data_IF_456967402241
#
_entry.id   IF_456967402241
#
_cell.length_a   1.000
_cell.length_b   1.000
_cell.length_c   1.000
_cell.angle_alpha   90.00
_cell.angle_beta   90.00
_cell.angle_gamma   90.00
#
_symmetry.space_group_name_H-M   'P 1'
#
loop_
_entity.id
_entity.type
_entity.pdbx_description
1 polymer ?
#
# COMPACT_ATOMS: atom_id res chain seq x y z
N UNK A 1 60.92 -2.92 -4.78
CA UNK A 1 60.38 -1.67 -4.73
C UNK A 1 59.19 -1.87 -5.00
N UNK A 2 58.49 -2.57 -4.01
CA UNK A 2 56.49 -2.62 -3.97
C UNK A 2 55.71 -1.54 -3.33
N UNK A 3 55.02 -1.06 -4.16
CA UNK A 3 54.09 -0.02 -3.77
C UNK A 3 52.46 -0.65 -4.05
N UNK A 4 52.70 -0.41 -1.89
CA UNK A 4 51.08 -0.82 -2.03
C UNK A 4 50.23 0.34 -2.11
N UNK A 5 48.72 0.76 -2.61
CA UNK A 5 48.59 1.70 -3.08
C UNK A 5 47.15 1.75 -1.10
N UNK A 6 47.53 3.48 -1.07
CA UNK A 6 46.73 4.28 0.06
C UNK A 6 45.09 3.89 -0.35
N UNK A 7 44.49 3.55 1.25
CA UNK A 7 43.28 3.62 1.67
C UNK A 7 43.10 5.11 1.93
N UNK A 8 42.15 5.31 1.25
CA UNK A 8 41.37 6.73 1.27
C UNK A 8 40.48 6.66 3.11
N UNK A 9 40.75 7.52 3.62
CA UNK A 9 40.51 7.65 5.21
C UNK A 9 39.11 8.97 5.07
N UNK A 10 38.30 8.09 5.65
CA UNK A 10 36.68 9.00 5.64
C UNK A 10 36.63 9.72 7.12
N UNK A 11 36.30 10.74 7.69
CA UNK A 11 35.96 11.80 8.65
C UNK A 11 34.73 11.71 8.73
N UNK A 12 34.25 11.12 9.85
CA UNK A 12 33.01 11.14 10.40
C UNK A 12 33.37 11.77 11.78
N UNK A 13 32.38 12.75 12.38
CA UNK A 13 32.87 13.51 13.55
C UNK A 13 32.43 12.94 15.18
N UNK A 14 32.60 13.01 15.75
CA UNK A 14 32.00 11.61 17.40
C UNK A 14 30.88 13.00 18.03
N UNK A 15 29.78 12.44 17.75
CA UNK A 15 28.90 13.62 19.29
C UNK A 15 28.82 12.06 19.91
N UNK A 16 28.41 12.71 21.51
CA UNK A 16 28.23 11.75 22.68
C UNK A 16 27.61 10.70 23.04
N UNK A 17 28.30 9.69 23.57
CA UNK A 17 27.58 8.24 24.09
C UNK A 17 26.97 8.15 25.15
N UNK A 18 25.93 8.69 25.48
CA UNK A 18 25.37 8.85 26.67
C UNK A 18 24.16 9.37 27.22
N UNK A 19 22.93 9.36 25.35
CA UNK A 19 21.53 9.36 25.82
C UNK A 19 21.07 8.62 25.04
N UNK A 20 21.76 7.39 24.32
CA UNK A 20 21.25 5.83 23.59
C UNK A 20 20.25 5.29 24.43
N UNK A 21 20.40 4.85 25.50
CA UNK A 21 19.64 4.38 25.99
C UNK A 21 17.54 4.20 26.78
N UNK A 22 17.29 5.32 26.42
CA UNK A 22 16.42 5.24 26.27
C UNK A 22 15.39 5.80 25.23
N UNK A 23 15.89 6.11 23.96
CA UNK A 23 15.11 6.39 23.13
C UNK A 23 14.45 5.85 21.63
N UNK A 24 14.79 4.31 21.65
CA UNK A 24 14.24 3.00 20.95
C UNK A 24 13.04 2.63 21.05
N UNK A 25 12.23 2.66 22.24
CA UNK A 25 10.90 2.61 22.11
C UNK A 25 9.90 3.66 21.91
N UNK A 26 10.28 5.15 21.60
CA UNK A 26 9.18 6.35 21.55
C UNK A 26 9.76 6.30 19.81
N UNK A 27 10.87 5.67 19.19
CA UNK A 27 11.09 6.27 17.43
C UNK A 27 10.04 5.61 16.40
N UNK A 28 9.81 4.63 16.56
CA UNK A 28 8.76 3.93 16.00
C UNK A 28 7.38 4.27 16.37
N UNK A 29 6.74 4.86 17.54
CA UNK A 29 5.89 5.67 17.59
C UNK A 29 5.76 7.25 17.03
N UNK A 30 7.33 7.79 17.34
CA UNK A 30 7.23 9.02 16.75
C UNK A 30 7.35 9.57 15.18
N UNK A 31 7.77 8.33 14.70
CA UNK A 31 7.43 8.27 13.32
C UNK A 31 6.27 8.55 12.57
N UNK A 32 5.04 7.22 13.21
CA UNK A 32 3.96 7.30 12.81
C UNK A 32 3.15 8.58 13.20
N UNK A 33 3.48 9.55 14.15
CA UNK A 33 3.26 10.51 14.79
C UNK A 33 3.56 11.47 13.96
N UNK A 34 4.62 11.22 13.70
CA UNK A 34 5.45 12.66 12.77
C UNK A 34 4.68 12.83 11.12
N UNK A 35 4.81 11.51 10.59
CA UNK A 35 4.15 11.02 9.20
C UNK A 35 2.75 11.58 9.32
N UNK A 36 1.78 11.61 10.32
CA UNK A 36 0.24 12.27 10.38
C UNK A 36 0.62 13.55 10.82
N UNK A 37 1.55 14.56 11.36
CA UNK A 37 1.62 15.71 11.45
C UNK A 37 2.09 16.18 10.24
N UNK A 38 2.74 15.88 9.10
CA UNK A 38 2.73 16.37 8.38
C UNK A 38 1.48 16.56 6.97
N UNK A 39 1.06 15.52 7.49
CA UNK A 39 -0.22 15.60 6.29
C UNK A 39 -1.29 16.96 6.91
N UNK A 40 -1.02 17.61 7.82
CA UNK A 40 -2.19 18.37 8.75
C UNK A 40 -1.48 19.65 8.97
N UNK A 41 -0.46 20.10 8.53
CA UNK A 41 -0.77 21.72 8.32
C UNK A 41 -1.29 22.46 6.81
N UNK A 42 -2.28 23.17 7.05
CA UNK A 42 -2.35 23.62 5.75
C UNK A 42 -2.11 25.12 5.45
N UNK A 43 -2.12 25.48 4.48
CA UNK A 43 -2.01 26.83 3.88
C UNK A 43 -3.41 27.29 3.21
N UNK A 44 -4.29 27.69 4.18
CA UNK A 44 -5.74 27.57 3.74
C UNK A 44 -5.96 28.49 2.72
N UNK A 45 -5.20 29.69 1.86
CA UNK A 45 -5.45 29.66 0.83
C UNK A 45 -5.28 29.35 -0.60
N UNK A 46 -4.74 28.05 -0.38
CA UNK A 46 -4.48 26.82 -1.87
C UNK A 46 -5.50 26.24 -1.94
N UNK A 47 -6.52 25.59 -0.35
CA UNK A 47 -7.52 25.03 -0.16
C UNK A 47 -8.32 25.67 -0.97
N UNK A 48 -8.69 27.03 -1.14
CA UNK A 48 -10.01 27.59 -1.54
C UNK A 48 -9.67 27.91 -3.13
N UNK A 49 -7.94 27.71 -3.47
CA UNK A 49 -8.09 28.31 -5.08
C UNK A 49 -8.23 26.78 -5.71
N UNK A 50 -7.76 25.53 -4.98
CA UNK A 50 -8.41 24.10 -5.75
C UNK A 50 -9.71 24.03 -5.84
N UNK A 51 -10.26 24.70 -4.91
CA UNK A 51 -12.27 24.18 -4.68
C UNK A 51 -12.73 25.58 -6.07
N UNK A 52 -12.04 26.62 -6.10
CA UNK A 52 -12.07 27.32 -7.01
C UNK A 52 -12.28 26.56 -8.88
N UNK A 53 -11.12 26.21 -8.67
CA UNK A 53 -10.65 25.68 -10.01
C UNK A 53 -11.82 24.34 -10.43
N UNK A 54 -11.92 23.34 -9.28
CA UNK A 54 -12.90 22.41 -9.14
C UNK A 54 -14.35 22.60 -9.89
N UNK A 55 -14.67 23.99 -8.97
CA UNK A 55 -16.07 24.49 -9.67
C UNK A 55 -16.02 25.01 -10.84
N UNK A 56 -15.10 25.64 -11.39
CA UNK A 56 -14.70 26.10 -12.79
C UNK A 56 -14.84 25.14 -13.58
N UNK A 57 -14.27 23.75 -13.68
CA UNK A 57 -13.72 22.50 -14.52
C UNK A 57 -15.47 22.58 -14.57
N UNK A 58 -16.06 22.28 -13.26
CA UNK A 58 -17.53 21.03 -13.33
C UNK A 58 -18.84 22.33 -13.60
N UNK A 59 -18.57 23.19 -13.79
CA UNK A 59 -19.90 24.40 -14.38
C UNK A 59 -20.19 24.08 -15.16
N UNK A 60 -21.67 23.51 -15.15
CA UNK A 60 -22.73 23.12 -16.15
C UNK A 60 -22.35 23.95 -17.27
N UNK A 61 -21.89 23.92 -18.42
CA UNK A 61 -21.91 24.97 -19.80
C UNK A 61 -23.01 24.97 -20.04
N UNK A 62 -23.73 25.91 -20.22
CA UNK A 62 -25.36 25.87 -20.91
C UNK A 62 -24.74 26.35 -22.27
N UNK A 63 -24.93 25.09 -22.93
CA UNK A 63 -24.93 25.45 -24.58
C UNK A 63 -26.08 24.61 -25.06
N UNK A 64 -26.81 26.05 -25.17
CA UNK A 64 -27.89 25.85 -26.87
C UNK A 64 -28.42 24.83 -27.35
N UNK A 65 -29.19 24.33 -27.72
CA UNK A 65 -29.68 23.66 -29.24
C UNK A 65 -28.67 24.14 -30.30
N UNK A 66 -28.36 23.56 -31.30
CA UNK A 66 -28.30 22.58 -32.45
C UNK A 66 -27.68 21.70 -32.96
N UNK A 67 -28.08 20.21 -33.03
CA UNK A 67 -27.43 19.52 -34.15
C UNK A 67 -28.92 18.33 -35.10
N UNK A 68 -27.95 18.57 -36.44
CA UNK A 68 -29.38 17.93 -36.96
C UNK A 68 -29.92 16.50 -36.51
N UNK A 69 -31.22 16.45 -36.60
CA UNK A 69 -31.63 14.74 -36.61
C UNK A 69 -31.34 14.54 -38.17
N UNK A 70 -30.43 13.35 -38.12
CA UNK A 70 -30.13 12.23 -39.22
C UNK A 70 -31.24 11.16 -38.52
N UNK A 71 -32.63 11.06 -39.26
CA UNK A 71 -32.81 9.81 -39.28
C UNK A 71 -32.20 8.36 -39.14
N UNK A 72 -31.83 8.08 -38.27
CA UNK A 72 -31.64 6.21 -38.28
C UNK A 72 -32.87 5.59 -37.54
N UNK A 73 -33.65 4.77 -39.16
CA UNK A 73 -34.89 3.99 -38.87
C UNK A 73 -34.10 2.73 -37.84
N UNK A 74 -34.26 2.82 -36.42
CA UNK A 74 -33.86 1.61 -36.11
C UNK A 74 -35.11 0.60 -35.99
N UNK A 75 -34.99 -0.44 -36.73
CA UNK A 75 -35.44 -1.96 -36.24
C UNK A 75 -36.48 -2.12 -34.86
N UNK A 76 -37.33 -2.73 -34.86
CA UNK A 76 -38.16 -2.74 -33.75
C UNK A 76 -37.64 -4.44 -33.45
N UNK A 77 -36.91 -3.92 -32.58
CA UNK A 77 -36.56 -5.09 -31.50
C UNK A 77 -35.81 -4.95 -30.02
N UNK A 78 -36.58 -5.60 -29.69
CA UNK A 78 -36.99 -5.83 -27.66
C UNK A 78 -35.53 -5.86 -27.38
N UNK A 79 -34.85 -5.11 -27.06
CA UNK A 79 -33.55 -4.96 -26.11
C UNK A 79 -33.58 -5.59 -24.68
N UNK A 80 -32.70 -6.97 -24.93
CA UNK A 80 -33.15 -6.96 -23.18
C UNK A 80 -32.30 -6.23 -22.61
N UNK A 81 -33.06 -5.91 -20.93
CA UNK A 81 -32.74 -5.08 -19.99
C UNK A 81 -31.70 -5.95 -19.88
N UNK A 82 -30.58 -5.45 -19.29
CA UNK A 82 -29.58 -6.18 -18.74
C UNK A 82 -29.93 -6.45 -16.98
N UNK A 83 -30.02 -7.89 -16.51
CA UNK A 83 -30.89 -7.64 -15.53
C UNK A 83 -30.29 -7.15 -14.28
N UNK A 84 -28.94 -6.84 -14.31
CA UNK A 84 -28.33 -5.83 -13.49
C UNK A 84 -28.76 -4.62 -12.91
N UNK A 85 -29.22 -3.96 -14.24
CA UNK A 85 -29.92 -2.75 -14.37
C UNK A 85 -31.22 -2.91 -14.29
N UNK A 86 -31.91 -4.01 -14.85
CA UNK A 86 -33.45 -4.04 -14.02
C UNK A 86 -33.77 -4.45 -12.62
N UNK A 87 -32.69 -4.84 -11.91
CA UNK A 87 -32.93 -5.25 -10.68
C UNK A 87 -31.94 -3.91 -9.78
N UNK A 88 -31.34 -3.20 -10.28
CA UNK A 88 -31.21 -1.77 -10.16
C UNK A 88 -32.26 -0.89 -10.23
N UNK A 89 -32.84 -0.95 -11.18
CA UNK A 89 -34.25 -0.08 -11.47
C UNK A 89 -35.16 -0.72 -10.08
N UNK A 90 -35.38 -1.76 -9.90
CA UNK A 90 -36.19 -2.32 -9.02
C UNK A 90 -36.21 -1.21 -7.42
N UNK A 91 -34.85 -1.32 -7.21
CA UNK A 91 -35.03 -0.79 -5.95
C UNK A 91 -35.25 0.73 -5.60
N UNK A 92 -35.21 1.07 -6.67
CA UNK A 92 -36.73 2.34 -6.85
C UNK A 92 -37.79 2.25 -6.87
N UNK A 93 -38.12 1.29 -7.53
CA UNK A 93 -39.56 1.45 -8.00
C UNK A 93 -40.96 1.13 -6.90
N UNK A 94 -41.00 1.78 -7.02
CA UNK A 94 -42.75 1.79 -6.84
C UNK A 94 -43.45 1.32 -5.38
N UNK A 95 -42.83 1.48 -4.20
CA UNK A 95 -43.69 1.74 -3.11
C UNK A 95 -43.92 0.09 -2.11
N UNK A 96 -43.54 -0.79 -2.85
CA UNK A 96 -43.38 -2.31 -2.18
C UNK A 96 -42.11 -2.45 -1.36
N UNK A 97 -42.13 -2.85 0.05
CA UNK A 97 -40.84 -2.59 0.51
C UNK A 97 -40.21 -4.74 0.20
N UNK A 98 -41.24 -5.10 -0.52
CA UNK A 98 -40.76 -6.50 -0.61
C UNK A 98 -39.88 -6.53 -2.18
N UNK A 99 -40.28 -6.11 -2.93
CA UNK A 99 -39.92 -5.47 -3.82
C UNK A 99 -38.28 -5.24 -4.27
N UNK A 100 -38.18 -4.37 -3.61
CA UNK A 100 -36.71 -3.77 -3.14
C UNK A 100 -35.90 -4.85 -2.35
N UNK A 101 -36.68 -5.39 -1.01
CA UNK A 101 -35.57 -6.23 -0.79
C UNK A 101 -35.23 -8.16 -1.33
N UNK A 102 -36.48 -8.24 -2.33
CA UNK A 102 -35.93 -9.01 -3.30
C UNK A 102 -34.83 -8.65 -4.61
N UNK A 103 -34.95 -7.79 -4.93
CA UNK A 103 -34.04 -6.75 -5.97
C UNK A 103 -32.78 -6.63 -4.91
N UNK A 104 -32.42 -6.11 -3.77
CA UNK A 104 -31.26 -6.06 -2.90
C UNK A 104 -30.47 -7.72 -2.46
N UNK A 105 -31.61 -8.60 -2.58
CA UNK A 105 -31.05 -9.99 -2.17
C UNK A 105 -30.56 -10.66 -3.55
N UNK A 106 -31.07 -10.45 -4.83
CA UNK A 106 -30.78 -10.96 -5.80
C UNK A 106 -29.65 -10.30 -6.37
N UNK A 107 -29.02 -8.77 -5.84
CA UNK A 107 -27.97 -8.53 -6.22
C UNK A 107 -26.82 -8.76 -5.57
N UNK A 108 -27.05 -9.24 -4.33
CA UNK A 108 -26.32 -10.07 -3.36
C UNK A 108 -25.44 -11.05 -3.85
N UNK A 109 -26.48 -11.84 -4.44
CA UNK A 109 -26.20 -12.99 -4.90
C UNK A 109 -24.92 -13.20 -5.97
N UNK A 110 -25.28 -11.74 -6.55
CA UNK A 110 -24.29 -12.07 -8.30
C UNK A 110 -22.81 -11.49 -7.60
N UNK A 111 -22.24 -12.42 -9.00
CA UNK A 111 -20.65 -12.09 -8.64
C UNK A 111 -20.15 -10.52 -8.51
N UNK A 112 -19.47 -10.42 -7.30
CA UNK A 112 -18.92 -9.07 -7.31
C UNK A 112 -18.19 -7.97 -8.67
N UNK A 113 -17.52 -8.83 -9.23
CA UNK A 113 -17.03 -8.15 -10.60
C UNK A 113 -17.75 -7.76 -11.86
N UNK A 114 -18.87 -8.17 -11.43
CA UNK A 114 -19.73 -8.31 -12.99
C UNK A 114 -20.86 -7.05 -12.22
N UNK A 115 -21.01 -6.85 -11.32
CA UNK A 115 -21.86 -5.97 -10.91
C UNK A 115 -21.44 -4.58 -10.24
N UNK A 116 -19.63 -4.41 -10.09
CA UNK A 116 -19.28 -3.52 -9.69
C UNK A 116 -19.65 -2.14 -10.32
N UNK A 117 -19.13 -2.20 -11.58
CA UNK A 117 -19.34 -1.07 -12.42
C UNK A 117 -20.88 -0.62 -12.35
N UNK A 118 -22.15 -0.76 -12.57
CA UNK A 118 -23.44 -0.82 -12.19
C UNK A 118 -23.70 -0.03 -11.02
N UNK A 119 -23.47 -0.93 -9.90
CA UNK A 119 -23.14 -0.38 -8.57
C UNK A 119 -22.83 1.23 -8.50
N UNK A 120 -21.43 1.56 -8.77
CA UNK A 120 -20.65 2.30 -9.20
C UNK A 120 -21.92 3.56 -9.86
N UNK A 121 -22.36 3.46 -10.97
CA UNK A 121 -22.81 3.99 -11.86
C UNK A 121 -24.55 4.66 -11.07
N UNK A 122 -24.87 3.63 -10.59
CA UNK A 122 -25.93 3.55 -9.45
C UNK A 122 -26.14 4.70 -8.50
N UNK A 123 -24.78 4.79 -8.20
CA UNK A 123 -24.88 6.00 -6.97
C UNK A 123 -25.06 7.62 -7.42
N UNK A 124 -25.25 7.74 -9.02
CA UNK A 124 -25.61 9.10 -9.75
C UNK A 124 -26.61 8.99 -9.82
N UNK A 125 -27.84 7.98 -9.75
CA UNK A 125 -28.97 7.55 -10.34
C UNK A 125 -29.87 8.81 -9.78
N UNK A 126 -30.98 9.06 -10.50
CA UNK A 126 -31.90 10.57 -9.62
C UNK A 126 -32.63 9.63 -8.90
N UNK A 127 -33.34 8.91 -8.69
CA UNK A 127 -33.50 8.49 -7.79
C UNK A 127 -32.64 7.96 -6.28
N UNK A 128 -33.05 9.20 -5.27
CA UNK A 128 -32.40 8.76 -4.17
C UNK A 128 -32.65 7.98 -3.41
N UNK A 129 -33.73 6.68 -3.41
CA UNK A 129 -33.94 5.90 -3.02
C UNK A 129 -32.78 4.26 -3.11
N UNK A 130 -32.61 4.36 -5.01
CA UNK A 130 -31.78 3.77 -5.55
C UNK A 130 -29.99 4.40 -5.00
N UNK A 131 -29.94 5.21 -5.20
CA UNK A 131 -28.52 5.56 -4.35
C UNK A 131 -28.37 5.22 -3.06
N UNK A 132 -29.25 5.51 -2.02
CA UNK A 132 -29.30 4.43 -0.83
C UNK A 132 -28.86 3.25 -0.57
N UNK A 133 -29.99 2.53 -1.03
CA UNK A 133 -29.87 0.74 -0.99
C UNK A 133 -28.84 0.69 -2.10
N UNK A 134 -27.86 1.15 -2.81
CA UNK A 134 -26.68 1.20 -3.64
C UNK A 134 -25.49 1.28 -2.73
N UNK A 135 -25.19 2.20 -1.83
CA UNK A 135 -24.45 2.62 -0.68
C UNK A 135 -24.69 1.32 0.38
N UNK A 136 -25.83 0.66 0.72
CA UNK A 136 -25.64 -0.56 1.83
C UNK A 136 -25.08 -1.62 1.03
N UNK A 137 -25.51 -2.13 -0.35
CA UNK A 137 -24.47 -3.00 -1.00
C UNK A 137 -23.49 -2.72 -0.85
N UNK A 138 -22.83 -1.24 -1.65
CA UNK A 138 -21.51 -1.31 -1.50
C UNK A 138 -20.55 -1.50 -0.27
N UNK A 139 -21.18 -1.40 1.02
CA UNK A 139 -20.44 -1.52 2.24
C UNK A 139 -20.48 -3.00 2.78
N UNK A 140 -21.16 -4.00 2.00
CA UNK A 140 -21.65 -5.37 2.49
C UNK A 140 -20.64 -6.33 1.50
N UNK A 141 -20.84 -5.56 0.03
CA UNK A 141 -19.67 -6.53 -0.40
C UNK A 141 -18.16 -5.76 -1.03
N UNK A 142 -17.87 -5.15 -0.52
CA UNK A 142 -16.36 -4.53 -0.61
C UNK A 142 -15.68 -4.09 -1.48
N UNK A 143 -15.95 -4.49 -2.82
CA UNK A 143 -15.31 -4.56 -3.85
C UNK A 143 -14.27 -3.19 -3.75
N UNK A 144 -12.99 -3.10 -5.10
CA UNK A 144 -12.14 -2.45 -4.82
C UNK A 144 -13.05 -0.77 -5.15
N UNK A 145 -12.63 0.39 -4.41
CA UNK A 145 -12.95 1.52 -4.80
C UNK A 145 -14.34 1.68 -3.93
N UNK A 146 -15.18 1.36 -3.12
CA UNK A 146 -15.95 1.03 -2.55
C UNK A 146 -16.10 2.20 -1.71
N UNK A 147 -15.02 2.36 -0.44
CA UNK A 147 -14.75 3.40 0.29
C UNK A 147 -14.63 4.74 -0.34
N UNK A 148 -14.07 5.03 -1.23
CA UNK A 148 -14.24 6.49 -1.99
C UNK A 148 -15.36 6.74 -2.58
N UNK A 149 -16.02 6.13 -3.41
CA UNK A 149 -17.63 6.04 -3.59
C UNK A 149 -18.11 6.40 -2.52
N UNK A 150 -18.19 5.47 -1.41
CA UNK A 150 -18.92 5.88 -0.43
C UNK A 150 -18.85 7.11 0.15
N UNK A 151 -17.33 7.22 0.47
CA UNK A 151 -16.82 8.49 0.92
C UNK A 151 -17.39 9.76 0.15
N UNK A 152 -17.68 9.96 -0.87
CA UNK A 152 -18.00 10.85 -1.87
C UNK A 152 -19.65 10.96 -2.16
N UNK A 153 -20.38 10.15 -1.53
CA UNK A 153 -21.99 9.84 -1.10
C UNK A 153 -22.16 10.62 -0.12
N UNK A 154 -21.40 10.66 0.97
CA UNK A 154 -21.98 11.15 2.04
C UNK A 154 -21.59 12.86 1.80
N UNK A 155 -21.78 13.48 0.64
CA UNK A 155 -22.11 15.15 0.23
C UNK A 155 -23.15 15.03 -0.86
N UNK A 156 -24.11 13.37 -1.10
CA UNK A 156 -25.46 13.73 -1.54
C UNK A 156 -26.44 14.52 -0.98
N UNK A 157 -26.78 15.57 -1.76
CA UNK A 157 -27.82 16.48 -1.96
C UNK A 157 -28.92 16.20 -0.95
N UNK A 158 -29.53 14.66 -1.07
CA UNK A 158 -30.77 13.52 -0.43
C UNK A 158 -30.00 13.43 1.49
N UNK A 159 -30.56 13.95 2.10
CA UNK A 159 -30.18 13.54 3.52
C UNK A 159 -30.08 12.08 4.40
N UNK A 160 -31.08 11.19 3.62
CA UNK A 160 -31.32 9.89 3.54
C UNK A 160 -29.79 9.05 2.70
N UNK A 161 -29.89 9.45 1.59
CA UNK A 161 -28.71 9.19 0.88
C UNK A 161 -27.31 9.28 1.92
N UNK A 162 -27.22 10.32 2.40
CA UNK A 162 -25.91 10.61 3.43
C UNK A 162 -25.77 9.76 4.41
N UNK A 163 -26.94 9.80 4.81
CA UNK A 163 -27.29 8.83 6.17
C UNK A 163 -26.92 7.41 6.19
N UNK A 164 -27.52 6.68 4.88
CA UNK A 164 -26.67 5.74 4.35
C UNK A 164 -25.91 5.09 3.63
N UNK A 165 -24.77 6.34 3.52
CA UNK A 165 -23.28 6.34 3.17
C UNK A 165 -22.71 6.31 4.49
N UNK A 166 -23.17 7.00 5.29
CA UNK A 166 -22.47 7.18 6.72
C UNK A 166 -22.60 5.90 7.32
N UNK A 167 -23.22 5.34 7.58
CA UNK A 167 -23.60 3.71 8.01
C UNK A 167 -23.14 2.82 7.16
N UNK A 168 -22.95 2.46 6.02
CA UNK A 168 -22.17 1.98 5.00
C UNK A 168 -20.86 2.10 5.10
N UNK A 169 -20.00 3.25 5.31
CA UNK A 169 -19.10 3.65 5.49
C UNK A 169 -18.58 3.04 7.07
N UNK A 170 -19.43 3.23 7.88
CA UNK A 170 -19.33 2.30 9.51
C UNK A 170 -19.41 0.96 9.88
N UNK A 171 -20.18 0.16 8.91
CA UNK A 171 -19.70 -1.35 8.65
C UNK A 171 -18.43 -1.81 7.46
N UNK A 172 -18.31 -0.87 6.80
CA UNK A 172 -16.95 -1.02 6.76
C UNK A 172 -15.67 -0.79 7.47
N UNK A 173 -15.84 -0.14 8.52
CA UNK A 173 -15.07 0.29 9.37
C UNK A 173 -13.71 0.30 9.02
N UNK A 174 -13.29 1.75 7.98
CA UNK A 174 -12.31 1.77 7.61
C UNK A 174 -11.77 2.78 8.63
N UNK A 175 -10.00 2.41 9.05
CA UNK A 175 -9.74 3.97 9.36
C UNK A 175 -9.26 5.12 8.31
N UNK A 176 -9.35 5.03 7.57
CA UNK A 176 -8.61 6.07 6.06
C UNK A 176 -10.46 6.70 6.23
N UNK A 177 -11.56 6.78 6.64
CA UNK A 177 -12.62 7.34 6.52
C UNK A 177 -13.04 8.57 7.76
N UNK A 178 -12.11 8.15 9.01
CA UNK A 178 -11.90 9.07 10.22
C UNK A 178 -11.61 10.38 10.24
N UNK A 179 -10.85 10.88 9.01
CA UNK A 179 -10.88 12.54 8.94
C UNK A 179 -12.34 12.97 7.86
N UNK A 180 -12.90 12.26 7.34
CA UNK A 180 -14.05 12.31 6.67
C UNK A 180 -15.36 12.13 7.58
N UNK A 181 -15.57 11.45 8.51
CA UNK A 181 -16.38 11.66 9.88
C UNK A 181 -16.51 12.59 10.71
N UNK A 182 -14.86 12.97 10.97
CA UNK A 182 -14.76 14.10 11.85
C UNK A 182 -15.48 15.16 11.01
N UNK A 183 -15.35 15.44 9.89
CA UNK A 183 -15.40 16.72 9.18
C UNK A 183 -17.48 16.77 9.20
N UNK A 184 -18.10 14.92 9.19
CA UNK A 184 -19.12 15.18 9.43
C UNK A 184 -19.72 15.73 10.56
N UNK A 185 -19.01 14.89 11.57
CA UNK A 185 -19.43 15.44 13.07
C UNK A 185 -19.95 17.21 13.02
N UNK A 186 -18.35 18.04 12.23
CA UNK A 186 -18.54 19.25 12.38
C UNK A 186 -19.23 20.46 11.60
N UNK A 187 -19.50 19.87 10.25
CA UNK A 187 -19.86 20.54 9.59
C UNK A 187 -21.88 19.91 8.59
N UNK A 188 -21.81 18.78 9.32
CA UNK A 188 -23.81 18.24 8.75
C UNK A 188 -24.26 18.83 10.22
N UNK A 189 -25.46 19.73 9.78
CA UNK A 189 -26.32 20.07 10.35
C UNK A 189 -27.53 18.66 11.00
N UNK A 190 -27.88 17.52 10.44
CA UNK A 190 -28.86 16.49 10.75
C UNK A 190 -28.10 16.26 11.43
N UNK A 191 -28.94 15.80 12.87
CA UNK A 191 -28.46 14.70 13.87
C UNK A 191 -28.04 13.60 13.65
N UNK A 192 -28.98 13.27 13.30
CA UNK A 192 -29.00 11.57 12.87
C UNK A 192 -27.83 11.36 12.09
N UNK A 193 -27.44 11.98 10.85
CA UNK A 193 -26.47 12.04 10.03
C UNK A 193 -24.98 12.23 11.30
N UNK A 194 -24.89 13.03 12.00
CA UNK A 194 -24.16 13.13 12.47
C UNK A 194 -24.02 11.90 14.08
N UNK A 195 -25.02 11.53 14.22
CA UNK A 195 -24.98 10.58 15.56
C UNK A 195 -24.33 9.39 14.84
N UNK A 196 -24.72 8.97 13.57
CA UNK A 196 -24.48 7.57 12.78
C UNK A 196 -22.64 7.53 12.39
N UNK A 197 -22.25 9.05 11.83
CA UNK A 197 -20.30 9.36 12.08
C UNK A 197 -20.15 8.97 13.64
N UNK A 198 -20.54 9.18 14.33
CA UNK A 198 -20.00 8.92 16.18
C UNK A 198 -20.05 7.42 15.93
N UNK A 199 -21.15 7.09 15.83
CA UNK A 199 -21.22 5.21 15.45
C UNK A 199 -20.59 4.71 14.86
N UNK A 200 -20.14 5.16 13.69
CA UNK A 200 -19.17 4.62 12.70
C UNK A 200 -17.74 4.75 13.25
N UNK A 201 -17.44 5.75 13.56
CA UNK A 201 -16.17 6.36 14.28
C UNK A 201 -15.79 5.05 15.33
N UNK A 202 -16.97 5.19 16.41
CA UNK A 202 -16.63 3.60 17.34
C UNK A 202 -16.78 2.75 17.10
N UNK A 203 -16.95 2.39 16.32
CA UNK A 203 -16.74 1.22 15.19
C UNK A 203 -15.83 0.69 14.49
N UNK A 204 -14.98 1.65 13.99
CA UNK A 204 -13.36 1.79 13.35
C UNK A 204 -12.62 1.86 14.58
N UNK A 205 -12.74 2.72 16.03
CA UNK A 205 -11.73 2.14 16.87
C UNK A 205 -11.62 0.76 17.67
N UNK A 206 -13.25 0.36 17.54
CA UNK A 206 -13.29 -0.86 18.65
C UNK A 206 -12.32 -2.33 17.75
N UNK A 207 -12.45 -1.90 16.31
CA UNK A 207 -11.54 -2.88 15.41
C UNK A 207 -10.22 -2.59 15.41
N UNK A 208 -10.10 -1.05 15.36
CA UNK A 208 -8.46 -1.02 15.53
C UNK A 208 -7.96 -1.80 16.76
N UNK A 209 -8.31 -1.55 17.49
CA UNK A 209 -7.94 -1.93 19.08
C UNK A 209 -7.97 -3.79 19.43
N UNK A 210 -8.93 -4.46 18.70
CA UNK A 210 -8.67 -5.63 18.16
C UNK A 210 -7.77 -6.10 17.42
N UNK A 211 -7.43 -5.43 16.40
CA UNK A 211 -6.54 -5.76 15.41
C UNK A 211 -4.93 -5.57 15.99
N UNK A 212 -4.88 -4.44 16.75
CA UNK A 212 -3.88 -4.40 18.03
C UNK A 212 -3.19 -4.78 18.65
N UNK A 213 -4.09 -5.97 19.46
CA UNK A 213 -3.76 -7.01 19.96
C UNK A 213 -2.97 -8.33 19.54
N UNK A 214 -3.21 -8.11 18.03
CA UNK A 214 -2.37 -9.18 17.34
C UNK A 214 -1.02 -9.01 16.83
N UNK A 215 -0.07 -9.18 18.17
CA UNK A 215 1.20 -8.60 17.35
C UNK A 215 1.84 -9.82 16.11
N UNK A 216 0.97 -10.49 15.88
CA UNK A 216 1.87 -11.45 14.47
C UNK A 216 0.90 -10.67 13.30
N UNK A 217 0.23 -9.30 13.13
CA UNK A 217 -0.09 -8.77 12.59
C UNK A 217 0.72 -7.56 12.03
N UNK A 218 1.82 -7.25 12.96
CA UNK A 218 2.62 -6.41 12.47
C UNK A 218 3.26 -6.07 11.11
N UNK A 219 3.30 -5.43 10.35
CA UNK A 219 3.62 -5.38 9.33
C UNK A 219 5.43 -4.52 9.46
N UNK A 220 6.51 -5.41 8.87
CA UNK A 220 7.80 -5.68 8.80
C UNK A 220 8.13 -4.89 7.16
N UNK A 221 7.57 -5.29 6.46
CA UNK A 221 7.90 -4.48 5.33
C UNK A 221 6.96 -4.70 4.25
N UNK A 222 7.09 -3.44 2.97
CA UNK A 222 6.13 -3.73 2.12
C UNK A 222 6.93 -3.25 0.65
N UNK A 223 6.43 -4.39 -0.21
CA UNK A 223 7.29 -4.14 -1.28
C UNK A 223 6.04 -3.78 -2.40
N UNK A 224 6.65 -2.93 -3.84
CA UNK A 224 5.10 -3.10 -4.82
C UNK A 224 6.30 -3.55 -6.05
N UNK A 225 5.48 -4.75 -6.60
CA UNK A 225 6.41 -5.30 -8.27
C UNK A 225 6.53 -4.29 -8.91
N UNK A 226 7.74 -3.63 -9.34
CA UNK A 226 7.57 -2.12 -10.23
C UNK A 226 6.82 -2.72 -11.66
N UNK A 227 6.51 -4.13 -11.92
CA UNK A 227 6.21 -4.11 -13.56
C UNK A 227 4.69 -4.32 -13.34
N UNK A 228 3.90 -4.57 -12.23
CA UNK A 228 2.25 -4.61 -12.76
C UNK A 228 1.95 -3.99 -11.26
N UNK A 229 2.84 -3.59 -10.62
CA UNK A 229 1.84 -2.90 -9.38
C UNK A 229 1.51 -3.31 -8.14
N UNK A 230 1.36 -4.85 -8.44
CA UNK A 230 1.17 -6.21 -7.26
C UNK A 230 1.29 -5.91 -5.93
N UNK A 231 1.01 -5.66 -4.73
CA UNK A 231 1.57 -5.21 -3.26
C UNK A 231 2.27 -6.40 -2.86
N UNK A 232 3.11 -6.65 -1.94
CA UNK A 232 3.24 -7.22 -1.25
C UNK A 232 3.50 -7.10 0.54
N UNK A 233 2.66 -7.58 1.38
CA UNK A 233 3.39 -6.98 3.14
C UNK A 233 3.98 -8.58 3.51
N UNK A 234 4.85 -8.47 4.05
CA UNK A 234 5.46 -9.41 5.23
C UNK A 234 5.18 -8.83 6.15
N UNK A 235 4.81 -9.39 7.33
CA UNK A 235 4.51 -9.54 8.73
C UNK A 235 5.37 -10.56 9.43
N UNK A 236 5.06 -10.78 10.76
CA UNK A 236 5.61 -12.01 11.76
C UNK A 236 5.91 -13.46 10.93
N UNK A 237 4.35 -13.82 10.55
CA UNK A 237 3.91 -14.65 10.61
C UNK A 237 4.07 -15.09 9.09
N UNK A 238 3.64 -14.20 7.96
CA UNK A 238 3.57 -14.76 6.61
C UNK A 238 3.66 -13.40 5.49
N UNK A 239 3.60 -14.31 4.47
CA UNK A 239 3.06 -12.65 3.40
C UNK A 239 2.00 -12.52 3.16
N UNK A 240 1.55 -11.31 2.56
CA UNK A 240 0.10 -11.15 2.36
C UNK A 240 0.27 -10.13 1.04
N UNK A 241 -0.78 -10.56 0.41
CA UNK A 241 -1.55 -9.78 -0.49
C UNK A 241 -2.85 -8.90 -0.77
N UNK A 242 -3.01 -7.72 -1.54
CA UNK A 242 -4.38 -7.64 -1.46
C UNK A 242 -5.36 -8.18 -2.05
N UNK A 243 -6.57 -8.53 -1.53
CA UNK A 243 -8.17 -9.11 -2.30
C UNK A 243 -9.13 -8.18 -1.91
N UNK A 244 -9.63 -7.74 -3.08
CA UNK A 244 -10.60 -6.31 -2.43
C UNK A 244 -10.26 -5.57 -1.75
N UNK A 245 -10.61 -5.14 -0.56
CA UNK A 245 -10.23 -4.31 0.73
C UNK A 245 -9.71 -5.23 1.47
N UNK A 246 -9.44 -6.14 1.65
CA UNK A 246 -9.26 -7.61 2.57
C UNK A 246 -7.26 -7.84 2.56
N UNK A 247 -7.17 -8.56 3.23
CA UNK A 247 -5.90 -9.23 3.18
C UNK A 247 -5.83 -10.19 2.69
N UNK A 248 -5.07 -11.18 2.12
CA UNK A 248 -5.35 -12.95 2.37
C UNK A 248 -3.37 -13.25 2.16
N UNK A 249 -3.18 -14.03 3.47
CA UNK A 249 -2.34 -14.67 3.56
C UNK A 249 -1.75 -15.70 2.17
N UNK A 250 -0.71 -15.34 1.74
CA UNK A 250 0.02 -15.72 0.89
C UNK A 250 0.82 -17.31 1.02
N UNK A 251 1.60 -17.32 2.02
CA UNK A 251 2.76 -18.01 2.37
C UNK A 251 3.05 -17.62 4.11
N UNK A 252 3.05 -18.83 4.79
CA UNK A 252 3.90 -18.75 6.03
C UNK A 252 5.08 -18.09 5.61
N UNK A 253 6.17 -17.24 6.51
CA UNK A 253 7.46 -17.40 6.41
C UNK A 253 8.00 -18.20 6.91
N UNK A 254 9.48 -18.42 6.70
CA UNK A 254 10.20 -19.77 7.12
C UNK A 254 11.07 -18.86 8.05
N UNK A 255 11.11 -17.42 8.24
CA UNK A 255 12.13 -16.77 9.00
C UNK A 255 11.40 -15.15 9.38
N UNK A 256 11.68 -14.52 10.19
CA UNK A 256 11.53 -13.15 10.69
C UNK A 256 11.88 -12.39 9.21
N UNK A 257 10.91 -11.74 9.17
CA UNK A 257 11.47 -10.59 7.46
C UNK A 257 11.87 -9.38 8.31
N UNK A 258 12.78 -8.77 7.33
CA UNK A 258 13.69 -7.58 7.78
C UNK A 258 13.85 -6.81 6.98
N UNK A 259 13.42 -7.06 5.26
CA UNK A 259 13.70 -6.90 3.98
C UNK A 259 12.66 -7.32 2.90
N UNK A 260 11.78 -6.65 2.12
CA UNK A 260 11.66 -7.28 0.53
C UNK A 260 11.69 -6.40 -0.59
N UNK A 261 12.31 -7.23 -1.58
CA UNK A 261 12.61 -7.01 -2.90
C UNK A 261 11.63 -7.46 -4.06
N UNK A 262 11.38 -7.07 -4.70
CA UNK A 262 10.64 -7.64 -5.92
C UNK A 262 11.76 -7.25 -7.60
N UNK A 263 11.85 -8.14 -8.68
CA UNK A 263 12.50 -8.05 -9.55
C UNK A 263 11.76 -7.35 -10.43
N UNK A 264 12.31 -6.35 -11.30
CA UNK A 264 12.12 -5.15 -11.64
C UNK A 264 11.26 -6.15 -12.99
N UNK A 265 12.09 -7.40 -13.59
CA UNK A 265 11.64 -8.13 -14.91
C UNK A 265 10.66 -9.13 -14.57
N UNK A 266 10.51 -9.63 -13.21
CA UNK A 266 9.65 -10.68 -13.24
C UNK A 266 8.86 -10.49 -11.85
N UNK A 267 7.41 -10.10 -11.84
CA UNK A 267 6.74 -10.08 -10.77
C UNK A 267 7.01 -10.94 -9.57
N UNK A 268 6.95 -12.29 -10.64
CA UNK A 268 6.98 -13.57 -9.02
C UNK A 268 8.11 -13.68 -8.73
N UNK A 269 9.17 -13.53 -8.84
CA UNK A 269 10.42 -13.12 -8.38
C UNK A 269 10.67 -12.44 -7.39
N UNK A 270 10.78 -12.85 -6.38
CA UNK A 270 10.92 -12.19 -4.75
C UNK A 270 12.01 -12.77 -4.18
N UNK A 271 12.54 -11.41 -3.60
CA UNK A 271 14.01 -11.96 -2.53
C UNK A 271 13.51 -10.98 -1.48
N UNK A 272 13.92 -12.15 -0.25
CA UNK A 272 13.13 -12.01 1.52
C UNK A 272 14.50 -12.25 1.97
N UNK A 273 14.67 -10.50 2.87
CA UNK A 273 15.98 -10.45 3.86
C UNK A 273 15.32 -11.03 5.15
N UNK A 274 16.27 -12.09 5.97
CA UNK A 274 15.37 -12.47 7.30
C UNK A 274 16.57 -12.15 8.09
N UNK A 275 15.58 -12.46 9.45
CA UNK A 275 16.86 -11.95 10.53
C UNK A 275 18.28 -13.22 10.78
N UNK A 276 17.85 -14.67 9.80
CA UNK A 276 18.79 -15.60 10.56
C UNK A 276 18.93 -16.92 9.63
N UNK A 277 17.91 -16.29 8.08
CA UNK A 277 18.14 -17.15 7.07
C UNK A 277 18.66 -16.94 6.04
N UNK A 278 19.30 -15.89 6.30
CA UNK A 278 20.00 -14.66 5.12
C UNK A 278 19.24 -14.43 3.75
N UNK A 279 18.94 -14.58 2.92
CA UNK A 279 18.22 -14.49 1.55
C UNK A 279 17.20 -15.42 1.51
N UNK A 280 16.17 -15.76 1.41
CA UNK A 280 15.45 -16.51 0.88
C UNK A 280 14.99 -16.03 -0.94
N UNK A 281 14.47 -16.84 -1.79
CA UNK A 281 13.83 -16.27 -3.27
C UNK A 281 12.39 -17.10 -3.31
N UNK A 282 11.73 -16.37 -4.38
CA UNK A 282 10.62 -17.00 -4.45
C UNK A 282 10.42 -16.98 -6.15
N UNK A 283 9.97 -17.85 -6.60
CA UNK A 283 9.19 -17.61 -8.00
C UNK A 283 8.33 -17.75 -8.32
N UNK A 284 7.36 -17.52 -7.58
CA UNK A 284 6.27 -18.29 -7.67
C UNK A 284 5.14 -16.87 -6.88
N UNK A 285 5.64 -15.59 -7.00
CA UNK A 285 5.10 -14.81 -6.12
C UNK A 285 4.55 -15.10 -4.74
N UNK A 286 5.57 -15.55 -4.22
CA UNK A 286 5.88 -15.76 -2.65
C UNK A 286 5.08 -17.25 -2.13
N UNK A 287 4.46 -17.81 -3.11
CA UNK A 287 3.68 -18.89 -2.18
C UNK A 287 4.74 -19.75 -1.69
N UNK A 288 6.13 -20.15 -2.42
CA UNK A 288 6.99 -21.00 -1.99
C UNK A 288 8.27 -20.40 -2.36
N UNK A 289 9.37 -20.54 -0.82
CA UNK A 289 11.16 -20.02 -0.61
C UNK A 289 11.95 -21.05 -0.70
N UNK A 290 12.49 -20.67 -1.32
CA UNK A 290 14.19 -21.29 -1.30
C UNK A 290 15.18 -20.44 -0.71
N UNK A 291 16.08 -21.32 0.25
CA UNK A 291 16.83 -20.15 0.93
C UNK A 291 18.20 -20.22 0.02
N UNK A 292 19.13 -19.20 -0.34
CA UNK A 292 20.20 -18.57 -1.26
C UNK A 292 21.21 -18.54 -0.34
N UNK A 293 21.77 -20.21 0.03
CA UNK A 293 22.90 -20.46 0.96
C UNK A 293 24.40 -20.38 0.09
N UNK A 294 24.47 -20.37 -1.40
CA UNK A 294 25.61 -20.04 -1.80
C UNK A 294 26.57 -18.72 -1.38
N UNK A 295 27.49 -19.01 -1.21
CA UNK A 295 28.58 -18.01 -0.66
C UNK A 295 28.21 -16.56 -0.08
N UNK A 296 26.50 -16.61 0.36
CA UNK A 296 26.44 -15.42 1.66
C UNK A 296 26.78 -16.06 2.74
N UNK A 297 27.71 -15.08 3.74
CA UNK A 297 28.10 -15.09 4.83
C UNK A 297 27.69 -15.17 5.92
N UNK A 298 26.11 -16.44 5.77
CA UNK A 298 25.18 -15.72 6.45
C UNK A 298 25.31 -17.41 8.25
N UNK A 299 26.20 -16.89 8.53
CA UNK A 299 26.29 -17.43 10.17
C UNK A 299 25.11 -17.01 10.95
N UNK A 300 24.90 -18.05 12.12
CA UNK A 300 23.88 -17.89 13.00
C UNK A 300 24.50 -16.58 13.57
N UNK A 301 23.40 -15.23 13.64
CA UNK A 301 23.02 -14.34 14.34
C UNK A 301 23.88 -12.99 13.00
N UNK A 302 23.63 -13.14 11.94
CA UNK A 302 23.76 -12.27 10.59
C UNK A 302 22.79 -11.38 9.65
N UNK A 303 21.80 -10.38 10.32
CA UNK A 303 20.93 -10.09 9.29
C UNK A 303 21.09 -9.45 8.14
N UNK A 304 20.26 -9.65 6.91
CA UNK A 304 20.16 -8.93 5.93
C UNK A 304 19.27 -7.77 6.40
N UNK A 305 19.84 -6.75 6.54
CA UNK A 305 18.65 -5.34 6.70
C UNK A 305 18.26 -4.68 5.71
N UNK A 306 18.75 -4.88 4.42
CA UNK A 306 18.26 -4.80 3.29
C UNK A 306 18.83 -4.80 2.03
N UNK A 307 17.62 -5.40 1.19
CA UNK A 307 17.68 -5.59 0.04
C UNK A 307 17.57 -4.34 -1.29
N UNK A 308 18.11 -4.49 -2.29
CA UNK A 308 18.11 -3.57 -3.23
C UNK A 308 17.72 -4.86 -4.91
N UNK A 309 17.07 -4.85 -6.09
CA UNK A 309 17.04 -5.33 -7.00
C UNK A 309 17.52 -4.03 -7.85
N UNK A 310 18.54 -4.17 -9.11
CA UNK A 310 18.77 -3.35 -9.65
C UNK A 310 17.64 -3.42 -11.27
N UNK A 311 17.07 -2.21 -11.25
CA UNK A 311 16.07 -2.43 -12.43
C UNK A 311 16.64 -2.46 -13.68
N UNK A 312 17.40 -2.19 -13.81
CA UNK A 312 18.12 -2.54 -15.45
C UNK A 312 18.64 -3.46 -15.67
N UNK A 313 19.20 -3.98 -14.59
CA UNK A 313 19.98 -5.88 -14.51
C UNK A 313 19.18 -6.06 -13.64
N UNK A 314 18.40 -7.10 -13.71
CA UNK A 314 17.40 -7.90 -12.97
C UNK A 314 18.22 -8.76 -12.07
N UNK A 315 18.96 -9.31 -13.05
CA UNK A 315 19.86 -10.46 -11.93
C UNK A 315 20.94 -9.77 -11.27
N UNK A 316 21.30 -8.61 -10.89
CA UNK A 316 22.16 -7.58 -10.22
C UNK A 316 21.49 -7.74 -8.77
N UNK A 317 21.77 -7.43 -7.67
CA UNK A 317 20.78 -8.35 -6.22
C UNK A 317 22.12 -7.39 -5.75
N UNK A 318 22.08 -6.49 -4.42
CA UNK A 318 22.64 -6.02 -3.75
C UNK A 318 22.00 -6.64 -2.04
N UNK A 319 22.83 -6.95 -0.85
CA UNK A 319 22.14 -6.81 0.11
C UNK A 319 23.52 -6.97 1.09
N UNK A 320 22.74 -5.77 2.21
CA UNK A 320 23.44 -4.99 3.32
C UNK A 320 23.47 -6.13 4.43
N UNK A 321 24.55 -6.79 4.95
CA UNK A 321 24.19 -7.23 6.57
C UNK A 321 24.96 -7.07 7.07
N UNK A 322 24.44 -6.94 8.45
CA UNK A 322 24.79 -5.94 9.81
C UNK A 322 24.59 -7.54 10.84
N UNK A 323 24.75 -7.20 11.92
CA UNK A 323 24.84 -7.47 13.14
C UNK A 323 23.85 -7.04 14.10
N UNK A 324 23.30 -7.66 14.95
CA UNK A 324 22.31 -7.28 15.81
C UNK A 324 22.77 -7.59 17.13
N UNK A 325 23.16 -6.16 18.11
CA UNK A 325 23.64 -6.20 19.04
C UNK A 325 24.74 -7.24 19.67
N UNK A 326 26.29 -6.77 19.76
CA UNK A 326 27.12 -7.51 20.74
C UNK A 326 27.10 -9.33 20.46
N UNK A 327 26.94 -9.96 19.67
CA UNK A 327 26.42 -11.46 19.52
C UNK A 327 27.69 -12.17 18.32
N UNK A 328 27.86 -11.52 17.43
CA UNK A 328 28.95 -11.88 16.39
C UNK A 328 30.21 -12.04 17.06
N UNK A 329 31.27 -13.09 17.16
CA UNK A 329 32.17 -13.08 17.45
C UNK A 329 33.03 -12.43 16.20
N UNK A 330 34.21 -11.72 16.88
CA UNK A 330 34.79 -10.80 15.95
C UNK A 330 35.58 -11.11 14.93
N UNK A 331 35.31 -12.02 14.24
CA UNK A 331 36.62 -12.37 13.20
C UNK A 331 36.09 -13.22 11.93
N UNK A 332 34.46 -13.98 11.94
CA UNK A 332 34.50 -14.71 10.76
C UNK A 332 33.49 -14.40 9.67
N UNK A 333 32.83 -13.15 9.98
CA UNK A 333 32.03 -12.94 8.83
C UNK A 333 31.72 -11.24 8.19
N UNK A 334 32.58 -11.09 6.95
CA UNK A 334 32.47 -9.47 7.04
C UNK A 334 31.29 -9.25 6.67
N UNK A 335 30.79 -8.44 7.81
CA UNK A 335 29.60 -7.63 7.32
C UNK A 335 29.86 -6.68 6.48
N UNK A 336 28.94 -5.72 5.99
CA UNK A 336 28.56 -4.85 4.90
C UNK A 336 27.77 -4.89 3.64
N UNK A 337 28.07 -4.58 2.52
CA UNK A 337 27.81 -4.53 1.22
C UNK A 337 28.11 -5.88 0.07
N UNK A 338 27.23 -6.23 -0.22
CA UNK A 338 26.90 -7.69 -0.81
C UNK A 338 26.66 -7.67 -2.15
N UNK A 339 26.75 -8.16 -3.13
CA UNK A 339 26.43 -8.02 -4.47
C UNK A 339 26.28 -9.61 -4.93
N UNK A 340 25.41 -9.75 -5.68
CA UNK A 340 25.22 -10.49 -6.96
C UNK A 340 24.45 -10.23 -8.48
N UNK A 341 25.37 -10.72 -9.39
CA UNK A 341 25.45 -10.61 -10.65
C UNK A 341 24.35 -11.41 -11.10
N UNK A 342 23.81 -12.47 -10.72
CA UNK A 342 23.58 -14.07 -11.28
C UNK A 342 22.33 -14.28 -10.56
N UNK A 343 21.28 -13.35 -9.87
CA UNK A 343 20.01 -13.13 -9.45
C UNK A 343 19.83 -14.51 -8.41
N UNK A 344 20.87 -14.17 -7.33
CA UNK A 344 21.21 -14.33 -5.81
C UNK A 344 22.01 -16.09 -5.71
N UNK A 345 22.55 -16.43 -6.75
CA UNK A 345 23.13 -17.77 -6.90
C UNK A 345 24.53 -17.66 -6.16
N UNK A 346 25.20 -16.51 -6.51
CA UNK A 346 26.42 -16.41 -5.77
C UNK A 346 26.63 -14.76 -5.59
N UNK A 347 27.45 -14.57 -4.17
CA UNK A 347 27.57 -13.42 -3.85
C UNK A 347 29.10 -12.98 -3.60
N UNK A 348 29.45 -11.30 -3.77
CA UNK A 348 30.40 -11.24 -3.37
C UNK A 348 30.82 -9.94 -2.51
N UNK A 349 31.42 -9.70 -1.86
CA UNK A 349 31.36 -8.46 -0.90
C UNK A 349 32.14 -7.45 -1.26
N UNK A 350 31.10 -6.22 -1.85
CA UNK A 350 31.57 -4.96 -2.78
C UNK A 350 31.93 -3.79 -1.75
N UNK A 351 31.88 -3.58 -0.49
CA UNK A 351 32.48 -2.91 0.35
C UNK A 351 32.16 -3.71 2.19
N UNK A 352 33.00 -3.50 2.98
CA UNK A 352 33.01 -4.19 4.08
C UNK A 352 33.02 -2.75 5.08
N UNK A 353 32.16 -2.72 6.40
CA UNK A 353 31.76 -1.77 6.96
C UNK A 353 32.21 -2.21 8.40
N UNK A 354 32.39 -1.30 9.51
CA UNK A 354 32.42 -1.44 10.80
C UNK A 354 30.92 -2.33 11.34
N UNK A 355 31.54 -2.76 12.74
CA UNK A 355 30.37 -3.89 13.07
C UNK A 355 29.14 -2.81 13.58
N UNK A 356 29.04 -1.47 14.29
CA UNK A 356 28.17 -0.99 14.05
C UNK A 356 27.04 -0.36 13.02
N UNK A 357 27.63 -0.75 11.81
CA UNK A 357 27.24 -0.02 10.97
C UNK A 357 26.03 -1.09 10.46
N UNK A 358 24.35 -0.37 10.72
CA UNK A 358 23.51 -1.13 10.39
C UNK A 358 23.01 0.06 8.93
N UNK A 359 22.98 -0.82 7.42
CA UNK A 359 22.18 -0.24 6.43
C UNK A 359 20.56 -0.45 6.67
N UNK A 360 19.77 0.44 7.14
CA UNK A 360 17.96 0.26 7.27
C UNK A 360 17.44 0.66 5.79
N UNK A 361 17.96 1.17 4.54
CA UNK A 361 17.37 0.81 3.66
C UNK A 361 18.46 1.07 2.24
N UNK A 362 18.04 0.36 1.27
CA UNK A 362 19.07 0.35 -0.05
C UNK A 362 18.13 0.67 -1.23
N UNK A 363 18.42 1.79 -1.45
CA UNK A 363 17.48 2.19 -2.73
C UNK A 363 18.26 2.78 -4.06
N UNK A 364 17.49 2.08 -5.56
CA UNK A 364 18.37 2.34 -6.31
C UNK A 364 17.24 3.84 -7.17
N UNK A 365 18.30 4.61 -8.13
CA UNK A 365 17.66 5.48 -8.71
C UNK A 365 16.99 4.55 -10.30
N UNK A 366 15.27 4.95 -10.28
CA UNK A 366 14.73 3.63 -11.47
C UNK A 366 15.05 4.55 -12.55
N UNK A 367 14.88 5.60 -12.67
CA UNK A 367 15.33 6.42 -14.49
C UNK A 367 17.05 6.77 -14.27
N UNK A 368 17.55 6.69 -13.62
CA UNK A 368 19.17 7.01 -13.17
C UNK A 368 19.93 6.12 -12.30
N UNK A 369 19.79 4.92 -13.58
CA UNK A 369 20.57 3.89 -12.30
C UNK A 369 22.06 4.19 -12.04
N UNK A 370 22.83 5.30 -11.46
CA UNK A 370 24.08 5.88 -11.56
C UNK A 370 24.78 5.29 -10.37
N UNK A 371 23.50 5.45 -8.80
CA UNK A 371 23.80 5.02 -7.90
C UNK A 371 23.39 4.30 -7.15
N UNK A 372 23.31 3.39 -6.38
CA UNK A 372 23.20 2.71 -4.95
C UNK A 372 23.53 3.77 -4.08
N UNK A 373 22.06 3.85 -3.65
CA UNK A 373 22.28 4.79 -2.21
C UNK A 373 21.74 3.71 -0.93
N UNK A 374 22.08 4.57 0.50
CA UNK A 374 22.41 3.35 1.55
C UNK A 374 21.71 4.34 2.65
N UNK A 375 20.59 3.71 3.55
CA UNK A 375 20.62 5.01 4.56
C UNK A 375 20.72 4.09 5.95
N UNK A 376 21.18 5.04 6.72
CA UNK A 376 21.94 4.36 8.25
C UNK A 376 21.51 5.32 9.48
N UNK A 377 21.28 4.35 10.50
CA UNK A 377 20.60 5.37 11.86
C UNK A 377 21.21 6.79 11.72
N UNK A 378 22.93 7.40 11.43
CA UNK A 378 23.91 7.91 11.29
C UNK A 378 23.69 9.01 10.31
N UNK A 379 23.08 8.52 8.85
CA UNK A 379 23.31 9.21 7.67
C UNK A 379 23.02 8.44 6.63
N UNK A 380 23.34 8.65 5.80
CA UNK A 380 23.46 8.02 4.08
C UNK A 380 24.48 7.83 3.56
N UNK A 381 24.78 7.02 2.41
CA UNK A 381 25.43 7.03 1.65
C UNK A 381 25.43 6.75 0.10
N UNK A 382 26.42 6.88 -0.44
CA UNK A 382 25.89 6.24 -2.00
C UNK A 382 27.55 5.26 -2.43
N UNK A 383 26.87 4.76 -3.43
CA UNK A 383 27.98 3.93 -4.26
C UNK A 383 27.25 4.19 -5.61
N UNK A 384 28.82 4.12 -6.58
CA UNK A 384 29.02 4.27 -7.85
C UNK A 384 28.52 2.86 -8.30
N UNK A 385 27.48 2.67 -9.63
CA UNK A 385 27.15 1.76 -9.99
C UNK A 385 27.73 1.38 -11.18
N UNK A 386 28.17 2.47 -12.26
CA UNK A 386 29.55 2.03 -13.03
C UNK A 386 30.65 1.11 -12.48
N UNK A 387 31.06 0.57 -10.77
CA UNK A 387 32.69 0.06 -10.72
C UNK A 387 31.58 -1.16 -10.87
N UNK A 388 30.35 -1.84 -11.02
CA UNK A 388 29.34 -3.18 -11.34
C UNK A 388 29.09 -3.12 -12.26
N UNK A 389 28.54 -2.48 -13.07
CA UNK A 389 27.75 -2.25 -14.51
C UNK A 389 29.17 -2.45 -15.71
N UNK A 390 30.24 -2.29 -15.11
CA UNK A 390 31.64 -2.40 -16.48
C UNK A 390 32.33 -3.89 -15.95
N UNK A 391 32.17 -4.68 -16.70
CA UNK A 391 33.25 -6.06 -17.26
C UNK A 391 32.50 -6.40 -17.92
N UNK A 392 33.42 -7.18 -19.21
CA UNK A 392 33.08 -6.55 -20.18
C UNK A 392 32.08 -7.59 -21.54
N UNK A 393 31.76 -6.92 -22.73
CA UNK A 393 30.94 -7.51 -23.18
C UNK A 393 31.10 -8.90 -24.34
#
# INVERSE_FOLDING_TARGET
MSRTPRTTTWSARPHNRRAANHFLLDAALMIAIVGLAFALTPRLSDAQAALQILRQMFAPQAVASTIPRENISVPSGRTAIDPTQALIQQLGNGNDPAVRAAAKENLRQMPDAAIAPALFDALTNTDPLIRASVAEILAEKKPVGALDALALTTYDPEPNVRLAAVQALGEIASPLILPRLDQIQIYETDAQIRGAAQQAEKKIYARVAEELKRPEDFVRVIAVAPSNGRIYVATWDGLYVPRGMDWQMQSRLPDLPTALAVSAEDADTLYLGTSGLGVLKSRDSGKTWEQLKQSLPTPERTTVTAIAVSPTYPRVVFVALAAWFDTVEQNETPLGLYMSKDAGETWSLISKWPEDYVTLRLVIDPIAPNYLYGMMETGSWRFPLSKVYCEPC
#
